data_IF_144428927989
#
_entry.id   IF_144428927989
#
_cell.length_a   1.000
_cell.length_b   1.000
_cell.length_c   1.000
_cell.angle_alpha   90.00
_cell.angle_beta   90.00
_cell.angle_gamma   90.00
#
_symmetry.space_group_name_H-M   'P 1'
#
loop_
_entity.id
_entity.type
_entity.pdbx_description
1 polymer ?
#
# COMPACT_ATOMS: atom_id res chain seq x y z
N UNK A 1 14.90 -15.47 -59.49
CA UNK A 1 15.55 -14.54 -58.30
C UNK A 1 15.08 -13.43 -58.12
N UNK A 2 13.80 -13.37 -57.59
CA UNK A 2 13.08 -12.08 -56.44
C UNK A 2 12.28 -12.11 -55.19
N UNK A 3 11.39 -13.09 -54.87
CA UNK A 3 10.06 -12.88 -53.90
C UNK A 3 10.77 -12.65 -52.22
N UNK A 4 11.82 -13.95 -52.43
CA UNK A 4 12.90 -14.97 -50.93
C UNK A 4 13.78 -13.91 -50.49
N UNK A 5 14.37 -13.25 -51.65
CA UNK A 5 15.36 -11.74 -50.81
C UNK A 5 14.50 -10.93 -49.93
N UNK A 6 13.27 -10.51 -50.33
CA UNK A 6 12.29 -9.77 -49.64
C UNK A 6 12.01 -10.21 -48.15
N UNK A 7 11.68 -11.21 -47.85
CA UNK A 7 11.13 -11.54 -47.03
C UNK A 7 11.97 -11.71 -45.38
N UNK A 8 13.42 -11.77 -45.77
CA UNK A 8 14.72 -11.91 -45.09
C UNK A 8 14.53 -10.81 -44.34
N UNK A 9 14.81 -9.79 -45.67
CA UNK A 9 15.19 -8.22 -45.30
C UNK A 9 14.54 -7.80 -43.63
N UNK A 10 12.90 -7.91 -44.25
CA UNK A 10 11.73 -7.70 -42.92
C UNK A 10 12.15 -8.48 -41.86
N UNK A 11 12.08 -9.69 -41.54
CA UNK A 11 12.35 -10.46 -40.40
C UNK A 11 13.89 -9.39 -39.90
N UNK A 12 14.59 -8.63 -40.18
CA UNK A 12 16.05 -8.16 -39.47
C UNK A 12 15.32 -6.60 -39.13
N UNK A 13 14.81 -6.13 -39.87
CA UNK A 13 14.29 -4.82 -38.77
C UNK A 13 13.19 -4.68 -38.30
N UNK A 14 12.84 -6.01 -37.20
CA UNK A 14 12.19 -6.08 -36.21
C UNK A 14 13.08 -6.05 -34.73
N UNK A 15 14.29 -5.61 -34.76
CA UNK A 15 15.20 -5.10 -33.33
C UNK A 15 13.76 -4.84 -32.52
N UNK A 16 13.41 -5.65 -31.68
CA UNK A 16 12.76 -5.52 -30.27
C UNK A 16 13.21 -3.52 -29.91
N UNK A 17 13.02 -3.04 -29.97
CA UNK A 17 13.27 -1.53 -29.16
C UNK A 17 12.86 -2.13 -27.57
N UNK A 18 14.68 -2.82 -27.40
CA UNK A 18 14.55 -3.39 -25.79
C UNK A 18 14.55 -1.86 -24.82
N UNK A 19 13.03 -2.10 -24.38
CA UNK A 19 12.60 -0.95 -23.47
C UNK A 19 13.47 -0.14 -23.20
N UNK A 20 13.12 1.01 -23.96
CA UNK A 20 14.35 2.78 -24.27
C UNK A 20 14.76 3.09 -23.03
N UNK A 21 13.98 2.79 -22.02
CA UNK A 21 14.18 3.60 -20.58
C UNK A 21 14.91 2.56 -19.36
N UNK A 22 15.69 1.33 -19.81
CA UNK A 22 16.42 1.10 -18.81
C UNK A 22 17.74 1.47 -18.64
N UNK A 23 17.71 2.22 -19.24
CA UNK A 23 19.27 3.28 -19.14
C UNK A 23 19.00 4.51 -18.70
N UNK A 24 17.99 4.52 -18.62
CA UNK A 24 17.61 6.20 -18.19
C UNK A 24 17.68 6.41 -16.46
N UNK A 25 18.49 7.02 -16.03
CA UNK A 25 18.75 7.45 -14.74
C UNK A 25 17.89 8.13 -14.27
N UNK A 26 16.88 7.76 -12.79
CA UNK A 26 15.83 8.46 -12.76
C UNK A 26 16.42 10.21 -12.46
N UNK A 27 15.87 11.24 -12.67
CA UNK A 27 17.09 12.14 -11.81
C UNK A 27 16.57 12.53 -10.25
N UNK A 28 17.48 13.14 -9.42
CA UNK A 28 17.38 13.26 -8.05
C UNK A 28 17.41 12.08 -7.19
N UNK A 29 17.95 10.95 -7.87
CA UNK A 29 18.29 9.85 -6.75
C UNK A 29 19.91 9.91 -6.39
N UNK A 30 20.07 10.09 -5.11
CA UNK A 30 21.39 10.32 -4.44
C UNK A 30 22.57 8.82 -5.18
N UNK A 31 23.24 9.11 -5.60
CA UNK A 31 24.36 7.69 -6.05
C UNK A 31 25.61 7.84 -5.35
N UNK A 32 26.20 6.87 -4.90
CA UNK A 32 27.27 6.61 -4.89
C UNK A 32 28.64 6.30 -5.68
N UNK A 33 29.87 6.38 -5.37
CA UNK A 33 30.97 6.93 -6.71
C UNK A 33 30.48 6.12 -7.74
N UNK A 34 30.55 5.28 -7.43
CA UNK A 34 29.79 3.45 -8.67
C UNK A 34 28.80 3.49 -9.13
N UNK A 35 28.33 4.83 -9.04
CA UNK A 35 27.10 5.25 -9.55
C UNK A 35 25.79 4.42 -9.40
N UNK A 36 25.65 3.63 -8.55
CA UNK A 36 24.29 2.79 -8.21
C UNK A 36 23.32 3.86 -6.83
N UNK A 37 22.20 3.73 -7.11
CA UNK A 37 21.19 3.89 -6.42
C UNK A 37 21.73 4.00 -4.85
N UNK A 38 21.76 5.34 -4.08
CA UNK A 38 22.30 5.30 -2.34
C UNK A 38 21.05 5.07 -1.68
N UNK A 39 20.86 3.92 -1.44
CA UNK A 39 19.28 4.15 -0.49
C UNK A 39 19.46 4.07 0.71
N UNK A 40 20.49 4.41 1.52
CA UNK A 40 20.66 4.97 2.57
C UNK A 40 21.02 6.62 3.17
N UNK A 41 21.39 7.00 2.08
CA UNK A 41 21.37 8.43 1.92
C UNK A 41 20.09 9.22 2.38
N UNK A 42 20.19 10.99 2.59
CA UNK A 42 19.51 11.69 3.97
C UNK A 42 18.20 11.22 3.25
N UNK A 43 16.97 11.11 3.58
CA UNK A 43 15.50 10.96 3.21
C UNK A 43 15.29 12.91 2.46
N UNK A 44 14.36 12.80 1.51
CA UNK A 44 14.73 13.96 0.56
C UNK A 44 13.27 14.85 1.12
N UNK A 45 13.36 16.18 1.23
CA UNK A 45 12.56 16.79 1.78
C UNK A 45 11.77 17.64 0.49
N UNK A 46 10.57 17.56 0.70
CA UNK A 46 9.54 19.10 0.03
C UNK A 46 10.18 20.80 0.44
N UNK A 47 9.68 21.31 -0.53
CA UNK A 47 10.25 22.83 -0.44
C UNK A 47 9.65 23.85 0.80
N UNK A 48 8.29 23.04 2.08
CA UNK A 48 7.80 23.30 3.09
C UNK A 48 8.63 22.50 3.94
N UNK A 49 9.98 21.55 4.15
CA UNK A 49 10.47 20.73 4.67
C UNK A 49 9.89 19.69 5.65
N UNK A 50 8.57 19.13 4.89
CA UNK A 50 8.19 17.72 5.26
C UNK A 50 9.46 16.60 4.61
N UNK A 51 9.29 15.50 5.05
CA UNK A 51 10.05 14.40 3.75
C UNK A 51 8.77 14.33 2.59
N UNK A 52 9.92 13.88 1.82
CA UNK A 52 8.66 14.09 0.69
C UNK A 52 8.71 12.18 0.68
N UNK A 53 7.09 11.97 0.18
CA UNK A 53 7.22 10.39 0.39
C UNK A 53 7.59 9.66 -0.78
N UNK A 54 7.34 10.46 -1.97
CA UNK A 54 7.53 10.51 -3.62
C UNK A 54 8.37 9.68 -3.73
N UNK A 55 7.90 8.34 -4.59
CA UNK A 55 8.97 7.37 -5.27
C UNK A 55 7.85 6.01 -5.05
N UNK A 56 9.04 4.69 -5.94
CA UNK A 56 8.68 3.59 -5.66
C UNK A 56 8.89 2.92 -4.85
N UNK A 57 7.94 2.50 -4.47
CA UNK A 57 8.39 1.79 -3.00
C UNK A 57 7.47 -0.07 -2.87
N UNK A 58 8.15 -0.92 -1.93
CA UNK A 58 7.72 -2.40 -2.21
C UNK A 58 7.70 -2.61 -0.65
N UNK A 59 7.43 -3.73 -0.58
CA UNK A 59 7.01 -3.81 1.13
C UNK A 59 7.90 -4.36 1.42
N UNK A 60 9.04 -4.26 2.68
CA UNK A 60 10.36 -5.80 2.93
C UNK A 60 9.71 -6.59 3.77
N UNK A 61 10.19 -7.85 3.49
CA UNK A 61 9.65 -9.32 3.74
C UNK A 61 8.34 -9.87 3.03
N UNK A 62 8.14 -9.17 1.79
CA UNK A 62 7.24 -9.86 0.95
C UNK A 62 5.90 -9.65 1.18
N UNK A 63 5.63 -11.06 1.23
CA UNK A 63 3.87 -10.80 1.28
C UNK A 63 3.72 -11.32 2.94
N UNK A 64 4.72 -11.32 3.86
CA UNK A 64 4.25 -11.72 5.32
C UNK A 64 2.91 -11.03 5.60
N UNK A 65 3.07 -9.90 5.74
CA UNK A 65 2.10 -9.07 6.35
C UNK A 65 0.41 -8.57 5.88
N UNK A 66 0.76 -9.38 4.31
CA UNK A 66 -0.29 -9.55 2.95
C UNK A 66 -1.09 -10.51 3.67
N UNK A 67 -0.48 -12.02 4.18
CA UNK A 67 -0.77 -13.19 4.65
C UNK A 67 -1.23 -13.23 5.90
N UNK A 68 -0.58 -12.62 6.51
CA UNK A 68 -1.35 -12.37 8.11
C UNK A 68 -0.40 -11.06 9.23
N UNK A 69 -0.83 -9.84 9.45
CA UNK A 69 -0.87 -8.88 9.99
C UNK A 69 -0.39 -9.22 11.65
N UNK A 70 -0.81 -10.78 11.99
CA UNK A 70 -0.24 -11.32 13.17
C UNK A 70 1.03 -12.03 13.28
N UNK A 71 1.59 -11.81 11.60
CA UNK A 71 2.65 -12.62 12.06
C UNK A 71 4.26 -12.36 12.80
N UNK A 72 4.32 -11.52 13.17
CA UNK A 72 5.57 -10.99 14.55
C UNK A 72 4.99 -11.43 15.67
N UNK A 73 3.46 -12.10 15.97
CA UNK A 73 2.94 -12.55 17.44
C UNK A 73 2.61 -11.80 17.96
N UNK A 74 2.03 -10.44 17.17
CA UNK A 74 1.13 -9.46 17.87
C UNK A 74 -0.10 -10.01 18.27
N UNK A 75 -0.26 -9.81 19.70
CA UNK A 75 -1.84 -10.13 20.04
C UNK A 75 -2.57 -9.82 19.83
N UNK A 76 -3.76 -10.14 18.34
CA UNK A 76 -5.02 -9.13 17.92
C UNK A 76 -5.97 -9.70 18.49
N UNK A 77 -6.83 -8.99 19.64
CA UNK A 77 -7.54 -9.31 20.89
C UNK A 77 -9.03 -8.72 19.96
N UNK A 78 -9.13 -10.10 19.40
CA UNK A 78 -10.58 -10.13 18.67
C UNK A 78 -11.55 -10.49 19.96
N UNK A 79 -12.89 -10.28 19.92
CA UNK A 79 -14.29 -10.69 20.31
C UNK A 79 -14.72 -12.04 19.96
N UNK A 80 -15.04 -12.64 20.78
CA UNK A 80 -15.49 -13.67 20.35
C UNK A 80 -16.29 -14.26 18.86
N UNK A 81 -17.02 -13.41 18.80
CA UNK A 81 -17.59 -13.67 17.68
C UNK A 81 -16.73 -13.45 16.16
N UNK A 82 -15.95 -12.49 16.32
CA UNK A 82 -14.69 -12.24 15.09
C UNK A 82 -13.63 -13.40 15.25
N UNK A 83 -13.31 -13.87 16.31
CA UNK A 83 -12.43 -15.14 16.85
C UNK A 83 -13.06 -15.96 16.08
N UNK A 84 -14.34 -16.75 16.52
CA UNK A 84 -14.90 -17.26 15.67
C UNK A 84 -15.01 -17.93 13.88
N UNK A 85 -15.37 -16.37 13.48
CA UNK A 85 -15.46 -16.06 12.20
C UNK A 85 -14.23 -16.54 11.50
N UNK A 86 -13.09 -16.04 12.35
CA UNK A 86 -11.27 -15.55 11.64
C UNK A 86 -10.96 -17.54 11.45
N UNK A 87 -11.53 -18.35 12.83
CA UNK A 87 -11.18 -19.55 12.60
C UNK A 87 -11.86 -20.33 11.33
N UNK A 88 -12.92 -19.95 11.76
CA UNK A 88 -14.06 -20.77 10.37
C UNK A 88 -13.20 -20.66 9.17
N UNK A 89 -13.21 -19.14 9.05
CA UNK A 89 -12.30 -18.93 8.02
C UNK A 89 -11.26 -19.54 7.73
N UNK A 90 -10.49 -19.70 8.76
CA UNK A 90 -9.01 -20.80 8.36
C UNK A 90 -9.42 -21.96 8.12
N UNK A 91 -10.04 -22.82 8.85
CA UNK A 91 -10.72 -23.86 8.55
C UNK A 91 -11.05 -24.08 6.98
N UNK A 92 -11.59 -23.40 6.48
CA UNK A 92 -12.42 -23.27 5.42
C UNK A 92 -11.08 -23.13 4.17
N UNK A 93 -10.26 -22.47 4.45
CA UNK A 93 -9.19 -22.11 3.34
C UNK A 93 -9.36 -20.90 2.61
N UNK A 94 -9.81 -19.97 3.56
CA UNK A 94 -10.16 -18.45 2.93
C UNK A 94 -10.94 -18.22 2.07
N UNK A 95 -12.05 -19.45 2.12
CA UNK A 95 -13.29 -19.48 1.06
C UNK A 95 -13.56 -18.74 1.30
N UNK A 96 -14.14 -17.57 0.24
CA UNK A 96 -15.67 -16.18 0.32
C UNK A 96 -14.35 -15.26 0.45
N UNK A 97 -13.15 -14.99 0.67
CA UNK A 97 -12.08 -13.81 0.40
C UNK A 97 -12.53 -12.74 -0.76
N UNK A 98 -12.62 -11.51 -0.39
CA UNK A 98 -13.36 -10.35 -1.17
C UNK A 98 -12.97 -10.43 -2.59
N UNK A 99 -11.42 -10.92 -2.68
CA UNK A 99 -10.70 -10.64 -4.28
C UNK A 99 -11.24 -12.21 -4.95
N UNK A 100 -11.50 -13.20 -4.56
CA UNK A 100 -12.29 -14.14 -5.45
C UNK A 100 -13.16 -13.76 -6.36
N UNK A 101 -13.66 -12.65 -5.72
CA UNK A 101 -15.09 -12.12 -6.59
C UNK A 101 -14.48 -10.61 -7.21
N UNK A 102 -13.41 -10.55 -7.66
CA UNK A 102 -12.99 -8.72 -7.81
C UNK A 102 -13.75 -7.95 -7.45
N UNK A 103 -13.71 -8.13 -5.68
CA UNK A 103 -14.25 -6.75 -5.21
C UNK A 103 -12.86 -6.41 -4.46
N UNK A 104 -13.78 -5.38 -3.89
CA UNK A 104 -12.49 -4.09 -3.42
C UNK A 104 -12.12 -4.69 -2.25
N UNK A 105 -10.49 -3.92 -2.07
CA UNK A 105 -9.76 -4.44 -0.50
C UNK A 105 -9.54 -3.68 0.19
N UNK A 106 -9.50 -3.89 1.56
CA UNK A 106 -9.41 -2.84 2.24
C UNK A 106 -7.75 -2.10 2.46
N UNK A 107 -7.58 -1.01 3.25
CA UNK A 107 -6.08 -0.19 3.27
C UNK A 107 -5.55 -1.39 3.82
N UNK A 108 -5.93 -1.47 5.37
CA UNK A 108 -4.50 -2.41 5.80
C UNK A 108 -4.20 -3.61 5.27
N UNK A 109 -4.92 -4.32 4.27
CA UNK A 109 -5.10 -5.22 3.14
C UNK A 109 -4.24 -4.98 2.13
N UNK A 110 -4.43 -3.78 1.47
CA UNK A 110 -3.83 -3.17 0.52
C UNK A 110 -2.08 -2.65 0.67
N UNK A 111 -2.19 -2.33 1.99
CA UNK A 111 -0.90 -1.67 1.98
C UNK A 111 0.19 -2.45 2.85
N UNK A 112 0.06 -3.95 2.75
CA UNK A 112 0.70 -5.08 2.98
C UNK A 112 1.08 -5.61 1.31
N UNK A 113 0.48 -5.09 0.44
CA UNK A 113 0.68 -6.44 -0.78
C UNK A 113 1.97 -5.79 -1.05
N UNK A 114 2.86 -7.26 -1.57
CA UNK A 114 4.25 -6.94 -1.84
C UNK A 114 4.63 -6.38 -3.54
N UNK A 115 3.72 -6.10 -4.38
CA UNK A 115 3.92 -5.33 -5.07
C UNK A 115 4.46 -3.91 -5.48
N UNK A 116 5.05 -3.36 -6.26
CA UNK A 116 5.19 -2.10 -6.28
C UNK A 116 4.14 -1.03 -6.17
N UNK A 117 4.29 -0.16 -5.66
CA UNK A 117 3.77 0.95 -5.63
C UNK A 117 4.15 2.35 -5.65
N UNK A 118 3.44 3.23 -6.01
CA UNK A 118 4.04 4.67 -6.66
C UNK A 118 3.46 5.82 -5.17
N UNK A 119 3.79 6.67 -5.03
CA UNK A 119 3.19 7.37 -4.31
C UNK A 119 3.91 8.71 -5.02
N UNK A 120 2.97 9.28 -4.95
CA UNK A 120 2.87 11.02 -5.61
C UNK A 120 2.36 11.81 -4.40
N UNK A 121 3.65 12.79 -4.18
CA UNK A 121 2.84 13.78 -3.09
C UNK A 121 2.83 15.46 -3.74
N UNK A 122 2.03 15.56 -2.87
CA UNK A 122 1.72 16.97 -3.57
C UNK A 122 1.10 17.69 -2.33
N UNK A 123 1.04 19.14 -1.90
CA UNK A 123 0.78 20.00 -1.07
C UNK A 123 -0.67 19.71 -0.42
N UNK A 124 -1.87 19.19 -1.65
CA UNK A 124 -3.57 19.23 -1.23
C UNK A 124 -4.01 17.80 -0.95
N UNK A 125 -2.53 16.62 -1.65
CA UNK A 125 -2.98 15.09 -2.10
C UNK A 125 -1.63 14.45 -1.89
N UNK A 126 -1.91 13.60 -1.24
CA UNK A 126 -0.85 12.24 -1.18
C UNK A 126 -1.69 11.00 -1.88
N UNK A 127 -0.61 10.52 -3.24
CA UNK A 127 -1.45 9.74 -4.23
C UNK A 127 -0.69 8.04 -4.00
N UNK A 128 -1.76 7.33 -3.35
CA UNK A 128 -0.92 5.92 -3.34
C UNK A 128 -1.72 5.36 -5.08
N UNK A 129 -0.78 4.99 -5.85
CA UNK A 129 -1.33 4.04 -7.07
C UNK A 129 -0.38 2.69 -6.74
N UNK A 130 -1.27 1.48 -6.69
CA UNK A 130 -0.64 0.28 -6.40
C UNK A 130 -1.03 -0.51 -8.08
N UNK A 131 0.45 -1.07 -8.29
CA UNK A 131 0.24 -1.81 -9.65
C UNK A 131 -0.57 -3.40 -9.00
N UNK A 132 -1.00 -3.90 -8.07
CA UNK A 132 -1.89 -4.81 -8.13
C UNK A 132 -3.36 -4.30 -8.29
N UNK A 133 -4.28 -4.91 -8.97
CA UNK A 133 -5.19 -4.72 -9.04
C UNK A 133 -5.65 -3.26 -9.95
N UNK A 134 -4.91 -2.73 -9.97
CA UNK A 134 -4.62 -1.53 -10.73
C UNK A 134 -5.97 -0.25 -10.11
N UNK A 135 -5.90 -0.21 -8.41
CA UNK A 135 -6.18 0.78 -7.64
C UNK A 135 -5.33 1.62 -7.07
N UNK A 136 -6.30 2.92 -6.59
CA UNK A 136 -5.47 4.10 -5.92
C UNK A 136 -5.93 4.66 -5.00
N UNK A 137 -5.74 5.03 -4.09
CA UNK A 137 -5.92 5.75 -3.08
C UNK A 137 -5.49 7.14 -2.71
N UNK A 138 -6.33 7.95 -2.21
CA UNK A 138 -5.91 9.60 -1.90
C UNK A 138 -6.33 9.50 -0.50
N UNK A 139 -4.90 10.44 -0.48
CA UNK A 139 -4.99 10.98 1.25
C UNK A 139 -4.98 12.18 1.09
N UNK A 140 -6.07 12.89 1.74
CA UNK A 140 -6.56 14.53 1.57
C UNK A 140 -5.37 15.17 2.83
N UNK A 141 -4.74 16.38 2.32
CA UNK A 141 -4.11 17.10 2.70
C UNK A 141 -4.42 18.68 3.65
N UNK A 142 -5.24 18.81 2.78
CA UNK A 142 -6.32 19.79 3.02
C UNK A 142 -6.92 20.88 4.24
N UNK A 143 -6.78 19.31 5.19
CA UNK A 143 -7.09 19.83 6.49
C UNK A 143 -8.48 19.58 7.07
N UNK A 144 -9.42 19.23 6.30
CA UNK A 144 -10.93 18.69 6.26
C UNK A 144 -11.07 17.41 6.75
N UNK A 145 -11.94 17.30 8.12
CA UNK A 145 -11.96 16.57 8.50
C UNK A 145 -12.30 14.52 7.82
N UNK A 146 -12.45 14.16 8.74
CA UNK A 146 -13.01 12.78 8.30
C UNK A 146 -13.97 12.45 7.68
N UNK A 147 -14.92 12.05 6.81
CA UNK A 147 -16.20 12.11 6.44
C UNK A 147 -17.40 11.42 7.27
N UNK A 148 -18.57 12.06 7.62
CA UNK A 148 -19.47 11.08 8.12
C UNK A 148 -19.58 9.67 7.66
N UNK A 149 -19.99 8.36 8.24
CA UNK A 149 -19.91 6.96 7.67
C UNK A 149 -21.15 6.86 7.01
N UNK A 150 -21.64 8.04 5.92
CA UNK A 150 -22.69 7.76 4.96
C UNK A 150 -22.70 6.76 3.92
N UNK A 151 -21.61 7.02 3.24
CA UNK A 151 -21.35 6.34 1.82
C UNK A 151 -20.32 5.47 2.01
N UNK A 152 -20.18 4.20 2.76
CA UNK A 152 -19.10 3.13 2.91
C UNK A 152 -18.57 2.98 1.49
N UNK A 153 -16.90 2.69 1.82
CA UNK A 153 -16.55 2.30 0.66
C UNK A 153 -15.48 1.18 1.11
N UNK A 154 -14.74 0.13 -0.22
CA UNK A 154 -13.57 -0.61 0.05
C UNK A 154 -12.17 0.13 0.89
N UNK A 155 -12.32 1.12 -0.19
CA UNK A 155 -10.75 1.63 1.00
C UNK A 155 -10.95 2.91 2.03
N UNK A 156 -12.08 2.89 2.17
CA UNK A 156 -12.67 4.33 3.28
C UNK A 156 -12.16 5.47 2.54
N UNK A 157 -12.16 6.31 3.11
CA UNK A 157 -11.54 7.57 3.28
C UNK A 157 -10.45 8.16 3.67
N UNK A 158 -9.70 8.47 3.45
CA UNK A 158 -8.27 9.08 4.96
C UNK A 158 -7.97 10.59 4.09
N UNK A 159 -7.71 11.11 5.80
CA UNK A 159 -7.41 12.32 5.45
C UNK A 159 -5.70 12.32 6.38
N UNK A 160 -5.10 13.48 5.90
CA UNK A 160 -3.27 13.34 6.64
C UNK A 160 -3.01 14.44 7.16
N UNK A 161 -2.18 14.61 8.36
CA UNK A 161 -1.67 15.79 8.55
C UNK A 161 0.06 15.08 9.12
N UNK A 162 1.01 16.09 9.02
CA UNK A 162 2.09 15.77 10.09
C UNK A 162 2.63 16.21 11.38
N UNK A 163 3.19 15.20 12.23
CA UNK A 163 3.26 15.32 13.39
C UNK A 163 4.73 15.19 12.96
N UNK A 164 5.46 16.85 13.04
CA UNK A 164 6.98 16.32 12.94
C UNK A 164 7.43 15.92 11.24
N UNK A 165 8.03 15.47 11.75
CA UNK A 165 8.02 14.28 10.30
C UNK A 165 7.42 13.29 9.76
N UNK A 166 6.67 12.83 10.78
CA UNK A 166 5.47 12.01 10.53
C UNK A 166 4.38 12.01 10.02
N UNK A 167 4.41 11.75 8.75
CA UNK A 167 2.62 12.12 7.87
C UNK A 167 1.78 10.61 8.59
N UNK A 168 0.65 11.44 9.72
CA UNK A 168 -0.43 10.47 10.42
C UNK A 168 -1.42 10.26 9.19
N UNK A 169 -2.27 9.65 8.90
CA UNK A 169 -3.40 9.37 8.34
C UNK A 169 -4.47 8.61 8.96
N UNK A 170 -5.49 9.00 8.82
CA UNK A 170 -6.70 8.50 9.65
C UNK A 170 -7.92 7.88 8.35
N UNK A 171 -8.40 7.41 8.77
CA UNK A 171 -8.85 6.42 7.51
C UNK A 171 -10.58 5.51 8.20
N UNK A 172 -11.39 6.08 7.50
CA UNK A 172 -12.71 5.29 8.32
C UNK A 172 -13.54 5.33 7.38
N UNK A 173 -14.84 4.83 7.69
CA UNK A 173 -16.04 4.90 6.71
C UNK A 173 -15.82 3.35 5.52
N UNK A 174 -15.05 2.53 6.25
CA UNK A 174 -15.15 1.40 5.57
C UNK A 174 -16.38 0.61 5.28
N UNK A 175 -16.60 -0.35 4.54
CA UNK A 175 -17.58 -0.97 4.07
C UNK A 175 -17.62 -2.12 4.60
N UNK A 176 -18.45 -2.85 5.39
CA UNK A 176 -18.28 -4.55 6.53
C UNK A 176 -18.14 -5.68 5.59
N UNK A 177 -17.80 -5.39 4.25
CA UNK A 177 -17.25 -6.65 3.40
C UNK A 177 -15.58 -6.71 3.13
N UNK A 178 -14.67 -5.44 3.37
CA UNK A 178 -13.44 -6.01 3.35
C UNK A 178 -12.85 -7.35 4.40
N UNK A 179 -11.65 -8.04 4.52
CA UNK A 179 -11.16 -8.62 5.53
C UNK A 179 -9.51 -7.76 5.69
N UNK A 180 -9.00 -7.58 7.10
CA UNK A 180 -7.68 -6.84 7.07
C UNK A 180 -6.63 -7.83 6.59
N UNK A 181 -6.84 -8.71 6.11
CA UNK A 181 -5.44 -9.52 5.42
C UNK A 181 -6.11 -11.12 5.14
N UNK A 182 -4.96 -11.24 4.32
CA UNK A 182 -5.48 -12.64 3.47
C UNK A 182 -5.83 -13.92 4.79
N UNK A 183 -5.72 -13.90 5.45
CA UNK A 183 -6.21 -14.69 6.77
C UNK A 183 -6.80 -14.76 7.43
N UNK A 184 -7.85 -13.78 6.82
CA UNK A 184 -9.29 -13.81 7.08
C UNK A 184 -9.54 -12.96 8.41
N UNK A 185 -8.57 -11.95 9.08
CA UNK A 185 -8.91 -11.56 9.91
C UNK A 185 -10.55 -10.05 9.90
N UNK A 186 -11.39 -10.09 10.19
CA UNK A 186 -12.53 -9.30 10.09
C UNK A 186 -12.79 -7.92 10.34
N UNK A 187 -13.34 -7.43 9.52
CA UNK A 187 -13.61 -6.02 9.58
C UNK A 187 -14.89 -5.40 9.72
N UNK A 188 -15.26 -4.59 10.36
CA UNK A 188 -16.55 -3.87 10.65
C UNK A 188 -16.67 -2.74 10.05
N UNK A 189 -18.02 -2.15 9.61
CA UNK A 189 -18.21 -0.63 9.29
C UNK A 189 -17.74 0.28 10.14
N UNK A 190 -17.26 0.00 11.97
CA UNK A 190 -16.74 0.69 12.56
C UNK A 190 -15.70 1.17 12.70
N UNK A 191 -14.46 0.48 11.73
CA UNK A 191 -12.98 -0.01 11.53
C UNK A 191 -12.70 1.57 11.47
N UNK A 192 -11.85 2.09 12.22
CA UNK A 192 -10.88 3.34 12.04
C UNK A 192 -9.47 2.78 11.94
N UNK A 193 -8.48 2.97 11.22
CA UNK A 193 -7.47 2.68 10.72
C UNK A 193 -6.55 4.10 11.06
N UNK A 194 -5.39 4.35 11.74
CA UNK A 194 -4.80 5.32 11.97
C UNK A 194 -3.15 4.49 11.58
N UNK A 195 -2.48 5.63 10.21
CA UNK A 195 -1.28 5.10 10.06
C UNK A 195 -0.24 5.75 10.44
N UNK A 196 0.92 5.74 10.64
CA UNK A 196 1.90 6.25 10.78
C UNK A 196 3.45 5.98 10.11
N UNK A 197 3.32 7.43 8.70
CA UNK A 197 4.89 7.13 7.98
C UNK A 197 5.53 7.73 8.30
N UNK A 198 6.93 7.45 8.44
CA UNK A 198 8.20 7.85 8.72
C UNK A 198 9.08 7.51 7.84
N UNK A 199 9.94 8.55 6.87
CA UNK A 199 10.70 8.14 6.06
C UNK A 199 12.09 8.07 6.58
N UNK A 200 12.66 6.77 6.70
CA UNK A 200 14.33 7.12 7.53
C UNK A 200 15.30 7.21 6.95
N UNK A 201 15.06 7.39 5.26
CA UNK A 201 16.33 7.42 4.81
C UNK A 201 15.37 7.60 3.23
N UNK A 202 16.04 7.55 2.16
CA UNK A 202 16.00 7.82 0.86
C UNK A 202 15.22 6.54 0.44
N UNK A 203 15.94 4.94 1.05
CA UNK A 203 15.52 4.14 0.50
C UNK A 203 14.44 3.63 1.27
N UNK A 204 14.41 3.74 2.49
CA UNK A 204 12.75 3.05 3.61
C UNK A 204 11.86 3.96 4.06
N UNK A 205 10.83 3.66 4.48
CA UNK A 205 9.87 3.87 5.32
C UNK A 205 9.60 3.04 5.89
N UNK A 206 9.46 3.57 7.27
CA UNK A 206 8.54 3.07 8.28
C UNK A 206 6.60 2.88 8.33
N UNK A 207 6.38 1.98 8.32
CA UNK A 207 4.63 1.53 8.59
C UNK A 207 4.41 1.24 9.39
N UNK A 208 3.56 2.19 10.39
CA UNK A 208 2.63 1.84 11.59
C UNK A 208 1.54 1.76 11.52
N UNK A 209 0.78 0.79 11.31
CA UNK A 209 -0.76 0.75 11.22
C UNK A 209 -1.52 0.10 12.68
N UNK A 210 -2.29 0.98 13.00
CA UNK A 210 -3.16 0.80 14.03
C UNK A 210 -4.77 0.53 13.70
N UNK A 211 -5.39 -0.33 13.93
CA UNK A 211 -6.46 -0.99 13.78
C UNK A 211 -7.12 -0.60 14.97
N UNK A 212 -8.18 0.23 15.06
CA UNK A 212 -9.34 0.31 15.53
C UNK A 212 -10.88 -0.32 15.57
N UNK A 213 -11.15 -1.09 15.91
CA UNK A 213 -12.56 -1.52 15.70
C UNK A 213 -12.99 -1.89 16.80
N UNK A 214 -14.11 -1.19 17.39
CA UNK A 214 -14.60 -1.83 18.61
C UNK A 214 -15.67 -3.23 19.09
N UNK A 215 -15.94 -3.30 17.59
CA UNK A 215 -17.39 -4.55 17.41
C UNK A 215 -16.27 -5.47 17.07
N UNK A 216 -14.92 -5.29 16.57
CA UNK A 216 -14.35 -7.10 16.13
C UNK A 216 -13.59 -7.01 17.11
N UNK A 217 -12.59 -5.89 17.84
CA UNK A 217 -11.55 -6.12 19.07
C UNK A 217 -12.23 -5.57 20.09
N UNK A 218 -11.24 -6.02 21.36
CA UNK A 218 -11.84 -5.74 22.40
C UNK A 218 -11.15 -4.15 22.87
N UNK A 219 -10.10 -3.81 22.31
CA UNK A 219 -8.53 -3.23 22.12
C UNK A 219 -7.89 -2.27 20.90
N UNK A 220 -7.77 -1.53 20.50
CA UNK A 220 -6.87 -0.99 19.30
C UNK A 220 -5.46 -1.91 19.51
N UNK A 221 -5.06 -2.17 18.39
CA UNK A 221 -3.93 -3.01 18.42
C UNK A 221 -3.22 -2.36 16.89
N UNK A 222 -1.83 -2.81 17.19
CA UNK A 222 -1.00 -2.01 15.96
C UNK A 222 0.35 -3.05 15.41
N UNK A 223 0.69 -3.16 14.02
CA UNK A 223 1.76 -3.75 13.41
C UNK A 223 2.29 -2.68 12.99
N UNK A 224 3.57 -3.41 12.42
CA UNK A 224 4.77 -2.48 11.91
C UNK A 224 5.61 -2.68 11.31
#
# INVERSE_FOLDING_TARGET
MKPVMFAIIFAVLTTPLAAQWLHYPTPGIPRTPDGKPDLSAPAPKTPDGKPDLSGVWTIRNGNKYFQDLGADGVEIPMLPWAKALYEQRKANLQKGHPSERCLGHGVADFDTVATPRKIIQTPQVIAILFEAYNQYRQILMDGRPLPEPDVPSYHGYSVGKWEGDTLVVETNTFNDQGWLDMNGHPQTETTHITERYTRRNFGHIDLEVTINDPKAYSRPWTVK
#
